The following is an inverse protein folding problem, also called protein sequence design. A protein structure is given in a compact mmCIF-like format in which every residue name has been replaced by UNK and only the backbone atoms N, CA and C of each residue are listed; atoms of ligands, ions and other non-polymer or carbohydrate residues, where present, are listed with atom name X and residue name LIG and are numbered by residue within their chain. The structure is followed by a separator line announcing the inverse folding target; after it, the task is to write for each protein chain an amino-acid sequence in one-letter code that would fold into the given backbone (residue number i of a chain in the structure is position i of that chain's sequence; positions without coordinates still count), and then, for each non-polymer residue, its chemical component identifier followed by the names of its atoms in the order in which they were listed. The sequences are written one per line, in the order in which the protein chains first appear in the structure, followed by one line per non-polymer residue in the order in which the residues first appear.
data_IF_035746902411
#
_entry.id   IF_035746902411
#
_cell.length_a   1.000
_cell.length_b   1.000
_cell.length_c   1.000
_cell.angle_alpha   90.00
_cell.angle_beta   90.00
_cell.angle_gamma   90.00
#
_symmetry.space_group_name_H-M   'P 1'
#
loop_
_entity.id
_entity.type
_entity.pdbx_description
1 polymer ?
#
# COMPACT_ATOMS: atom_id res chain seq x y z
N UNK A 1 -12.29 -19.52 -5.22
CA UNK A 1 -11.38 -19.20 -5.26
C UNK A 1 -11.11 -18.46 -6.98
N UNK A 2 -11.63 -17.72 -6.95
CA UNK A 2 -11.99 -16.98 -8.35
C UNK A 2 -11.98 -15.25 -8.06
N UNK A 3 -13.20 -15.00 -7.54
CA UNK A 3 -13.48 -13.08 -6.95
C UNK A 3 -12.80 -12.92 -6.29
N UNK A 4 -11.65 -13.40 -5.61
CA UNK A 4 -10.40 -12.47 -4.70
C UNK A 4 -9.34 -12.22 -5.78
N UNK A 5 -9.43 -13.12 -6.84
CA UNK A 5 -8.39 -12.75 -7.48
C UNK A 5 -8.39 -11.85 -8.80
N UNK A 6 -10.05 -12.12 -8.95
CA UNK A 6 -10.21 -10.68 -9.37
C UNK A 6 -10.49 -9.47 -8.98
N UNK A 7 -10.74 -9.24 -7.79
CA UNK A 7 -10.87 -8.54 -6.35
C UNK A 7 -9.85 -7.54 -6.50
N UNK A 8 -8.50 -8.25 -6.41
CA UNK A 8 -7.00 -7.78 -6.15
C UNK A 8 -6.81 -7.33 -7.63
N UNK A 9 -7.05 -7.61 -9.08
CA UNK A 9 -6.49 -7.15 -10.06
C UNK A 9 -7.58 -5.23 -10.50
N UNK A 10 -8.66 -5.85 -9.65
CA UNK A 10 -9.42 -4.66 -10.42
C UNK A 10 -9.63 -3.49 -8.75
N UNK A 11 -8.46 -3.60 -7.88
CA UNK A 11 -8.53 -3.06 -6.88
C UNK A 11 -9.56 -2.84 -6.17
N UNK A 12 -10.12 -3.67 -6.19
CA UNK A 12 -11.77 -3.79 -5.76
C UNK A 12 -11.94 -4.68 -4.22
N UNK A 13 -12.58 -4.95 -3.39
CA UNK A 13 -13.17 -5.54 -2.70
C UNK A 13 -14.26 -6.77 -3.12
N UNK A 14 -14.15 -8.36 -2.62
CA UNK A 14 -14.80 -9.76 -2.95
C UNK A 14 -16.16 -8.90 -2.46
N UNK A 15 -16.76 -8.36 -1.55
CA UNK A 15 -17.44 -7.80 -1.20
C UNK A 15 -18.34 -6.88 -2.10
N UNK A 16 -17.69 -5.81 -2.41
CA UNK A 16 -18.24 -5.29 -4.08
C UNK A 16 -18.72 -6.05 -4.91
N UNK A 17 -17.35 -6.98 -5.44
CA UNK A 17 -17.67 -7.53 -6.67
C UNK A 17 -19.11 -8.94 -6.06
N UNK A 18 -19.62 -9.36 -4.86
CA UNK A 18 -20.77 -9.79 -4.79
C UNK A 18 -21.88 -9.38 -4.35
N UNK A 19 -21.74 -8.03 -4.60
CA UNK A 19 -22.90 -7.19 -4.01
C UNK A 19 -23.51 -7.05 -2.60
N UNK A 20 -22.45 -7.72 -1.86
CA UNK A 20 -22.67 -7.32 -0.39
C UNK A 20 -21.98 -5.87 -0.05
N UNK A 21 -21.62 -4.71 -0.82
CA UNK A 21 -21.63 -3.30 -0.78
C UNK A 21 -21.40 -2.86 -1.96
N UNK A 22 -21.91 -1.47 -2.08
CA UNK A 22 -21.69 -0.78 -3.22
C UNK A 22 -20.42 0.30 -3.11
N UNK A 23 -19.54 -0.03 -1.95
CA UNK A 23 -17.97 0.76 -1.64
C UNK A 23 -17.39 -0.53 -2.63
N UNK A 24 -17.07 0.10 -3.66
CA UNK A 24 -15.72 -0.46 -4.51
C UNK A 24 -14.38 -0.48 -3.68
N UNK A 25 -13.66 0.54 -2.56
CA UNK A 25 -12.84 0.38 -1.91
C UNK A 25 -12.47 -1.03 -1.03
N UNK A 26 -11.54 -1.65 -0.97
CA UNK A 26 -11.50 -2.32 -0.16
C UNK A 26 -11.17 -1.58 1.06
N UNK A 27 -11.97 -1.85 1.90
CA UNK A 27 -11.69 -1.57 3.41
C UNK A 27 -10.10 -1.93 4.01
N UNK A 28 -9.71 -2.83 3.59
CA UNK A 28 -8.29 -3.43 3.33
C UNK A 28 -7.40 -2.93 2.56
N UNK A 29 -7.38 -1.75 2.20
CA UNK A 29 -5.86 -1.66 1.34
C UNK A 29 -4.67 -2.28 2.31
N UNK A 30 -4.35 -3.88 1.60
CA UNK A 30 -2.89 -4.59 2.30
C UNK A 30 -2.17 -3.05 2.12
N UNK A 31 -1.57 -2.05 2.94
CA UNK A 31 -0.22 -1.44 3.23
C UNK A 31 1.06 -2.34 2.54
N UNK A 32 1.38 -1.83 0.94
CA UNK A 32 2.55 -2.16 0.57
C UNK A 32 3.46 -1.39 1.41
N UNK A 33 3.88 -2.61 2.00
CA UNK A 33 5.17 -2.40 3.05
C UNK A 33 6.57 -1.82 1.73
N UNK A 34 7.01 -0.18 2.29
CA UNK A 34 8.06 0.40 1.65
C UNK A 34 9.30 -0.59 1.51
N UNK A 35 9.31 -1.55 2.25
CA UNK A 35 10.45 -2.39 2.55
C UNK A 35 10.63 -4.02 1.77
N UNK A 36 9.08 -3.94 0.82
CA UNK A 36 8.73 -5.23 0.50
C UNK A 36 9.84 -4.89 -1.15
N UNK A 37 10.48 -5.93 -1.64
CA UNK A 37 10.77 -5.83 -3.26
C UNK A 37 10.17 -5.28 -4.56
N UNK A 38 8.86 -4.66 -3.95
CA UNK A 38 7.91 -4.60 -5.03
C UNK A 38 8.52 -3.24 -5.76
N UNK A 39 8.59 -3.40 -7.05
CA UNK A 39 8.75 -2.23 -8.26
C UNK A 39 7.50 -1.25 -7.79
N UNK A 40 8.23 0.63 -7.12
CA UNK A 40 7.39 1.35 -6.85
C UNK A 40 7.04 2.21 -8.27
N UNK A 41 5.64 2.57 -8.35
CA UNK A 41 5.83 3.61 -9.28
C UNK A 41 4.82 5.02 -8.60
N UNK A 42 5.78 6.09 -9.36
CA UNK A 42 4.92 7.19 -9.12
C UNK A 42 4.39 7.85 -10.38
N UNK A 43 3.11 8.06 -10.53
CA UNK A 43 2.31 8.42 -11.42
C UNK A 43 2.74 7.28 -13.11
N UNK A 44 3.12 6.38 -13.15
CA UNK A 44 3.61 5.59 -14.69
C UNK A 44 5.09 5.63 -14.30
N UNK A 45 5.68 6.33 -13.77
CA UNK A 45 7.53 6.60 -13.72
C UNK A 45 7.69 5.26 -12.65
N UNK A 46 8.91 4.59 -12.75
CA UNK A 46 9.43 3.56 -11.94
C UNK A 46 10.21 4.94 -10.85
N UNK A 47 9.51 4.61 -9.28
CA UNK A 47 10.31 5.36 -8.54
C UNK A 47 12.36 5.00 -8.61
N UNK A 48 12.91 6.05 -8.30
CA UNK A 48 14.77 5.81 -7.98
C UNK A 48 14.51 5.13 -6.74
N UNK A 49 15.38 4.35 -6.24
CA UNK A 49 16.10 3.95 -5.55
C UNK A 49 16.27 5.14 -4.12
N UNK A 50 17.16 6.30 -4.58
CA UNK A 50 17.35 7.29 -3.83
C UNK A 50 16.14 8.01 -3.10
N UNK A 51 15.49 7.69 -3.89
CA UNK A 51 13.91 8.57 -3.35
C UNK A 51 13.40 7.49 -2.33
N UNK A 52 13.23 6.40 -2.71
CA UNK A 52 12.78 5.56 -1.48
C UNK A 52 13.53 5.76 -0.03
N UNK A 53 15.01 5.72 -0.28
CA UNK A 53 15.31 5.76 0.85
C UNK A 53 15.41 7.48 1.41
N UNK A 54 15.27 8.02 1.07
CA UNK A 54 14.71 9.58 1.37
C UNK A 54 13.68 9.45 1.94
N UNK A 55 12.65 9.22 2.13
CA UNK A 55 11.08 8.48 2.28
C UNK A 55 11.66 7.44 3.47
N UNK A 56 12.38 6.50 3.73
CA UNK A 56 13.04 5.51 4.77
C UNK A 56 13.48 6.58 5.57
N UNK A 57 14.27 7.27 5.46
CA UNK A 57 15.43 8.21 6.59
C UNK A 57 14.01 8.91 7.23
N UNK A 58 13.15 9.40 6.43
CA UNK A 58 12.37 10.82 7.19
C UNK A 58 11.29 9.81 8.46
N UNK A 59 10.71 8.77 7.82
CA UNK A 59 10.06 7.87 8.77
C UNK A 59 10.71 7.21 9.65
N UNK A 60 12.02 6.61 9.77
CA UNK A 60 12.81 6.21 10.70
C UNK A 60 13.41 7.35 11.75
N UNK A 61 13.22 8.58 11.01
CA UNK A 61 13.51 10.00 12.33
C UNK A 61 12.24 9.83 12.98
N UNK A 62 10.91 10.06 12.66
CA UNK A 62 9.85 10.39 12.87
C UNK A 62 9.37 9.09 13.87
N UNK A 63 9.75 7.76 13.92
CA UNK A 63 9.44 6.95 14.56
C UNK A 63 10.95 6.70 16.06
N UNK A 64 12.02 7.86 15.86
CA UNK A 64 12.94 7.98 17.09
C UNK A 64 12.56 8.87 17.81
N UNK A 65 12.03 9.63 16.95
CA UNK A 65 11.32 10.94 17.91
C UNK A 65 9.99 10.56 18.85
N UNK A 66 9.42 9.87 18.35
CA UNK A 66 8.41 9.15 19.20
C UNK A 66 8.67 8.83 20.32
N UNK A 67 9.75 7.43 20.02
CA UNK A 67 9.94 6.24 20.77
C UNK A 67 10.58 7.33 21.79
N UNK A 68 11.58 8.20 21.80
CA UNK A 68 12.37 8.83 22.96
C UNK A 68 11.59 10.26 23.53
N UNK A 69 10.20 10.23 23.34
CA UNK A 69 9.77 11.33 23.66
C UNK A 69 8.04 10.42 24.77
N UNK A 70 8.25 9.03 24.91
CA UNK A 70 7.27 7.83 25.41
C UNK A 70 8.20 7.71 27.08
#
# INVERSE_FOLDING_TARGET
MALTAVARVLHTSVDYLSGGTDDPIPHNQESIRLEDDLPHSYKGYPVPERYLNIVRDLMEHDIHERENQG
#
